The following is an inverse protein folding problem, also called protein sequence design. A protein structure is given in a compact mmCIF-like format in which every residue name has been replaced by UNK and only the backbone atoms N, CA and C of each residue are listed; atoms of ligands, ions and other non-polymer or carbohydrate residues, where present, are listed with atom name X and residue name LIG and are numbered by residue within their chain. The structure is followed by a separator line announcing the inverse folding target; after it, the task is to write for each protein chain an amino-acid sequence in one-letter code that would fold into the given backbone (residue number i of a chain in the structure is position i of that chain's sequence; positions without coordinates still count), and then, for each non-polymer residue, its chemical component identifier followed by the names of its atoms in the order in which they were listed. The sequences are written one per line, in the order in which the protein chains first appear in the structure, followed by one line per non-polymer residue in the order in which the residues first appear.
data_IF_943330328236
#
_entry.id   IF_943330328236
#
_cell.length_a   1.000
_cell.length_b   1.000
_cell.length_c   1.000
_cell.angle_alpha   90.00
_cell.angle_beta   90.00
_cell.angle_gamma   90.00
#
_symmetry.space_group_name_H-M   'P 1'
#
loop_
_entity.id
_entity.type
_entity.pdbx_description
1 polymer ?
#
# COMPACT_ATOMS: atom_id res chain seq x y z
N UNK A 1 -41.34 -38.65 14.99
CA UNK A 1 -40.98 -37.25 13.74
C UNK A 1 -41.22 -36.20 15.23
N UNK A 2 -40.18 -35.77 15.73
CA UNK A 2 -40.09 -34.82 16.83
C UNK A 2 -39.24 -33.46 16.02
N UNK A 3 -39.83 -32.61 15.94
CA UNK A 3 -39.44 -31.52 14.84
C UNK A 3 -38.92 -30.24 15.84
N UNK A 4 -37.95 -30.20 16.05
CA UNK A 4 -37.35 -29.51 16.65
C UNK A 4 -37.03 -28.18 16.36
N UNK A 5 -37.53 -26.97 17.10
CA UNK A 5 -37.74 -25.84 17.18
C UNK A 5 -36.38 -24.62 16.31
N UNK A 6 -36.81 -23.83 15.38
CA UNK A 6 -35.48 -23.01 14.78
C UNK A 6 -35.44 -21.66 15.13
N UNK A 7 -34.42 -21.67 16.40
CA UNK A 7 -34.47 -19.97 16.76
C UNK A 7 -34.62 -19.21 16.02
N UNK A 8 -34.90 -18.08 15.81
CA UNK A 8 -34.78 -16.90 14.79
C UNK A 8 -34.12 -15.80 15.41
N UNK A 9 -32.99 -15.78 14.55
CA UNK A 9 -32.10 -14.85 14.66
C UNK A 9 -32.37 -13.64 14.43
N UNK A 10 -32.38 -12.68 15.14
CA UNK A 10 -33.16 -11.62 15.36
C UNK A 10 -31.86 -10.51 14.41
N UNK A 11 -32.29 -10.19 13.92
CA UNK A 11 -31.71 -9.03 13.20
C UNK A 11 -31.18 -7.95 13.26
N UNK A 12 -30.11 -7.13 13.28
CA UNK A 12 -29.81 -6.06 13.66
C UNK A 12 -30.83 -4.59 13.55
N UNK A 13 -31.19 -3.82 14.24
CA UNK A 13 -32.08 -2.22 13.87
C UNK A 13 -31.23 -1.91 12.80
N UNK A 14 -32.39 -1.49 12.30
CA UNK A 14 -32.22 0.04 11.34
C UNK A 14 -31.98 1.26 11.52
N UNK A 15 -32.26 1.32 12.60
CA UNK A 15 -31.85 2.97 13.21
C UNK A 15 -30.34 3.07 14.13
N UNK A 16 -29.50 2.46 14.38
CA UNK A 16 -28.23 2.12 14.32
C UNK A 16 -27.21 2.78 13.32
N UNK A 17 -28.16 2.34 12.07
CA UNK A 17 -27.06 2.70 10.74
C UNK A 17 -27.18 4.15 10.14
N UNK A 18 -28.07 4.82 10.66
CA UNK A 18 -28.39 6.68 10.07
C UNK A 18 -27.30 7.26 10.77
N UNK A 19 -26.79 6.72 12.47
CA UNK A 19 -26.63 8.09 12.88
C UNK A 19 -25.21 8.03 12.68
N UNK A 20 -24.02 7.34 12.44
CA UNK A 20 -22.68 7.63 12.21
C UNK A 20 -22.16 8.61 10.99
N UNK A 21 -22.59 8.31 9.92
CA UNK A 21 -22.32 9.64 8.92
C UNK A 21 -23.10 10.68 9.08
N UNK A 22 -24.17 10.76 9.90
CA UNK A 22 -24.61 11.98 10.62
C UNK A 22 -23.96 12.43 11.90
N UNK A 23 -23.27 11.16 12.57
CA UNK A 23 -22.95 12.05 13.63
C UNK A 23 -21.05 12.66 12.95
N UNK A 24 -20.65 12.43 12.07
CA UNK A 24 -19.34 13.14 11.38
C UNK A 24 -20.07 14.66 10.83
N UNK A 25 -21.07 14.46 10.29
CA UNK A 25 -22.11 15.93 9.72
C UNK A 25 -21.98 16.70 10.71
N UNK A 26 -22.56 16.23 11.67
CA UNK A 26 -23.11 17.19 13.01
C UNK A 26 -21.70 17.89 13.49
N UNK A 27 -21.05 17.22 13.65
CA UNK A 27 -19.62 17.57 14.46
C UNK A 27 -18.46 18.87 13.21
N UNK A 28 -19.25 18.26 11.86
CA UNK A 28 -18.43 18.87 11.02
C UNK A 28 -18.16 20.21 10.75
N UNK A 29 -18.87 21.27 11.13
CA UNK A 29 -18.77 22.37 10.98
C UNK A 29 -17.76 22.95 12.58
N UNK A 30 -18.24 22.29 13.45
CA UNK A 30 -17.09 22.41 14.45
C UNK A 30 -15.38 22.50 14.28
N UNK A 31 -15.57 21.12 13.12
CA UNK A 31 -14.02 21.02 13.18
C UNK A 31 -13.33 21.91 11.88
N UNK A 32 -14.41 22.39 10.73
CA UNK A 32 -13.91 23.30 10.07
C UNK A 32 -13.87 24.31 10.80
N UNK A 33 -14.50 25.21 11.61
CA UNK A 33 -13.98 26.21 12.81
C UNK A 33 -12.87 26.19 13.25
N UNK A 34 -12.45 24.71 13.77
CA UNK A 34 -11.21 24.69 14.42
C UNK A 34 -10.04 24.46 13.51
N UNK A 35 -10.62 23.86 12.45
CA UNK A 35 -9.47 23.90 11.02
C UNK A 35 -8.76 25.30 10.35
N UNK A 36 -10.20 26.13 10.52
CA UNK A 36 -9.47 27.46 9.97
C UNK A 36 -8.84 28.39 10.49
N UNK A 37 -8.56 27.84 12.43
CA UNK A 37 -7.54 28.72 12.90
C UNK A 37 -6.15 28.08 12.69
N UNK A 38 -5.62 27.32 11.83
CA UNK A 38 -4.54 25.93 11.92
C UNK A 38 -3.62 26.69 10.41
N UNK A 39 -2.42 26.78 10.63
CA UNK A 39 -1.25 27.31 9.51
C UNK A 39 -2.08 26.55 8.31
N UNK A 40 -2.16 27.45 7.10
CA UNK A 40 -2.36 26.55 5.92
C UNK A 40 -1.16 27.25 4.80
N UNK A 41 -0.46 26.58 3.72
CA UNK A 41 0.51 26.45 2.61
C UNK A 41 -0.20 26.81 1.75
N UNK A 42 0.04 26.94 0.33
CA UNK A 42 -0.31 26.53 -1.18
C UNK A 42 -0.33 24.79 -1.11
N UNK A 43 -1.23 24.27 -1.82
CA UNK A 43 -0.85 22.77 -1.69
C UNK A 43 -0.36 22.78 -3.38
N UNK A 44 -0.49 21.21 -3.97
CA UNK A 44 0.06 21.03 -4.77
C UNK A 44 -1.20 21.16 -5.91
N UNK A 45 -2.11 21.87 -5.98
CA UNK A 45 -3.18 22.55 -6.87
C UNK A 45 -3.19 23.47 -6.05
N UNK A 46 -3.66 24.53 -7.43
CA UNK A 46 -4.40 25.88 -6.78
C UNK A 46 -5.18 25.77 -5.76
N UNK A 47 -6.38 25.67 -5.97
CA UNK A 47 -7.42 25.38 -4.89
C UNK A 47 -7.22 24.57 -3.74
N UNK A 48 -6.32 23.73 -3.66
CA UNK A 48 -5.75 23.03 -2.10
C UNK A 48 -4.73 22.82 -1.65
N UNK A 49 -5.27 24.15 -0.71
CA UNK A 49 -4.10 24.38 0.54
C UNK A 49 -3.86 23.11 1.00
N UNK A 50 -2.72 23.01 2.06
CA UNK A 50 -2.55 22.04 2.70
C UNK A 50 -2.83 22.96 4.14
N UNK A 51 -3.07 22.17 5.37
CA UNK A 51 -3.52 22.95 6.84
C UNK A 51 -2.10 21.55 7.42
N UNK A 52 -1.67 22.55 8.28
CA UNK A 52 -0.89 21.98 9.32
C UNK A 52 -1.45 21.65 10.57
N UNK A 53 -1.26 20.21 11.06
CA UNK A 53 -2.29 19.86 12.10
C UNK A 53 -0.85 19.06 12.67
N UNK A 54 -0.25 18.86 13.92
CA UNK A 54 0.63 18.25 14.74
C UNK A 54 2.33 17.92 14.19
N UNK A 55 2.28 18.82 13.38
CA UNK A 55 3.47 19.09 12.51
C UNK A 55 3.32 18.23 11.07
N UNK A 56 2.43 17.87 10.97
CA UNK A 56 2.27 17.36 9.56
C UNK A 56 1.14 18.19 8.75
N UNK A 57 1.08 17.56 6.94
CA UNK A 57 -0.04 18.46 6.36
C UNK A 57 -1.34 17.77 6.01
N UNK A 58 -2.19 18.01 5.53
CA UNK A 58 -3.39 17.21 5.52
C UNK A 58 -4.28 18.51 4.37
N UNK A 59 -4.75 17.70 3.47
CA UNK A 59 -6.25 18.42 3.08
C UNK A 59 -7.17 18.55 4.02
N UNK A 60 -8.33 19.60 3.93
CA UNK A 60 -9.03 19.83 4.66
C UNK A 60 -10.29 18.81 5.01
N UNK A 61 -10.39 18.21 3.94
CA UNK A 61 -11.65 17.10 4.38
C UNK A 61 -10.34 15.91 4.60
N UNK A 62 -9.29 15.95 4.90
CA UNK A 62 -8.45 14.40 5.55
C UNK A 62 -8.78 15.16 6.66
N UNK A 63 -8.36 16.46 7.12
CA UNK A 63 -8.34 17.04 8.69
C UNK A 63 -9.14 16.30 9.47
N UNK A 64 -10.50 17.24 8.73
CA UNK A 64 -11.59 17.21 9.52
C UNK A 64 -12.05 15.86 9.75
N UNK A 65 -11.93 14.56 8.80
CA UNK A 65 -12.21 12.97 9.33
C UNK A 65 -11.05 12.34 9.97
N UNK A 66 -9.50 12.87 10.06
CA UNK A 66 -8.55 12.41 10.95
C UNK A 66 -9.18 12.82 12.66
N UNK A 67 -9.69 14.22 12.35
CA UNK A 67 -10.48 14.72 14.11
C UNK A 67 -11.03 13.86 14.26
N UNK A 68 -12.50 13.47 13.44
CA UNK A 68 -13.26 12.85 13.65
C UNK A 68 -13.13 11.40 14.65
N UNK A 69 -12.04 10.31 13.30
CA UNK A 69 -12.03 9.11 13.89
C UNK A 69 -10.59 9.40 15.04
N UNK A 70 -10.12 10.83 15.31
CA UNK A 70 -9.49 10.23 17.14
C UNK A 70 -10.21 11.16 18.45
N UNK A 71 -11.69 11.55 17.91
CA UNK A 71 -12.78 11.38 18.71
C UNK A 71 -13.41 9.73 19.42
N UNK A 72 -13.94 9.88 17.86
CA UNK A 72 -15.31 8.47 17.76
C UNK A 72 -14.62 7.09 17.59
N UNK A 73 -13.38 6.91 16.84
CA UNK A 73 -12.99 5.26 16.41
C UNK A 73 -12.55 5.04 18.15
N UNK A 74 -13.22 3.50 17.92
CA UNK A 74 -12.91 2.87 18.95
C UNK A 74 -12.29 1.53 18.78
N UNK A 75 -10.89 1.41 19.29
CA UNK A 75 -10.48 0.35 18.70
C UNK A 75 -10.41 -1.18 19.86
N UNK A 76 -10.31 -1.87 19.51
CA UNK A 76 -9.89 -3.19 19.82
C UNK A 76 -8.64 -3.83 19.83
N UNK A 77 -8.37 -4.65 21.00
CA UNK A 77 -7.30 -5.32 21.13
C UNK A 77 -7.09 -6.27 20.10
N UNK A 78 -7.92 -7.02 19.50
CA UNK A 78 -8.05 -7.65 18.38
C UNK A 78 -7.81 -6.92 17.14
N UNK A 79 -7.75 -5.78 16.75
CA UNK A 79 -7.71 -5.28 15.92
C UNK A 79 -6.07 -5.38 15.06
N UNK A 80 -6.22 -4.99 14.01
CA UNK A 80 -5.15 -4.87 12.83
C UNK A 80 -4.86 -3.82 11.84
N UNK A 81 -4.03 -2.92 12.23
CA UNK A 81 -4.10 -1.72 11.43
C UNK A 81 -2.63 -1.61 10.39
N UNK A 82 -3.17 -1.46 9.35
CA UNK A 82 -2.37 -1.44 8.48
C UNK A 82 -1.90 0.13 8.02
N UNK A 83 -0.89 0.58 8.43
CA UNK A 83 -0.40 1.99 8.31
C UNK A 83 0.48 2.25 7.51
N UNK A 84 0.19 3.38 6.69
CA UNK A 84 1.24 4.19 5.32
C UNK A 84 1.20 4.98 5.44
N UNK A 85 2.46 5.58 4.74
CA UNK A 85 2.36 6.86 4.10
C UNK A 85 1.76 6.44 2.84
N UNK A 86 0.60 7.16 2.51
CA UNK A 86 -0.07 7.08 0.82
C UNK A 86 1.14 6.43 -0.18
N UNK A 87 1.01 5.46 -0.78
CA UNK A 87 1.77 5.32 -2.31
C UNK A 87 3.13 4.31 -1.79
N UNK A 88 3.21 4.20 -0.15
CA UNK A 88 4.35 2.95 -0.20
C UNK A 88 4.14 1.97 -0.10
N UNK A 89 2.73 1.15 -0.87
CA UNK A 89 2.12 -0.45 -0.62
C UNK A 89 1.11 -0.27 -0.33
N UNK A 90 0.20 0.54 0.31
CA UNK A 90 -0.99 0.60 1.10
C UNK A 90 -2.10 -0.61 0.17
N UNK A 91 -2.44 -0.39 -0.77
CA UNK A 91 -3.52 -1.15 -1.88
C UNK A 91 -2.81 -2.99 -1.73
N UNK A 92 -1.43 -2.93 -1.82
CA UNK A 92 -0.91 -4.72 -1.77
C UNK A 92 -1.24 -5.19 -0.28
N UNK A 93 -0.69 -4.39 0.32
CA UNK A 93 -0.85 -4.78 1.91
C UNK A 93 -2.29 -4.91 2.44
N UNK A 94 -3.05 -4.44 2.25
CA UNK A 94 -4.26 -4.52 2.69
C UNK A 94 -5.13 -5.81 1.65
N UNK A 95 -4.54 -6.01 0.51
CA UNK A 95 -4.91 -7.29 0.10
C UNK A 95 -4.43 -8.49 0.62
N UNK A 96 -2.69 -8.55 0.85
CA UNK A 96 -2.50 -9.37 1.73
C UNK A 96 -2.91 -9.74 3.30
N UNK A 97 -3.06 -8.97 3.88
CA UNK A 97 -3.65 -8.78 5.08
C UNK A 97 -5.11 -9.47 5.11
N UNK A 98 -5.80 -8.84 3.63
CA UNK A 98 -7.22 -9.37 4.20
C UNK A 98 -7.11 -11.30 3.90
N UNK A 99 -6.13 -11.74 2.40
CA UNK A 99 -6.01 -13.03 2.22
C UNK A 99 -6.01 -13.50 3.28
N UNK A 100 -4.61 -13.46 3.82
CA UNK A 100 -3.94 -14.26 4.81
C UNK A 100 -5.00 -14.22 6.39
N UNK A 101 -6.20 -13.44 6.69
CA UNK A 101 -6.90 -13.38 7.74
C UNK A 101 -8.27 -14.31 6.85
N UNK A 102 -8.29 -14.35 6.03
CA UNK A 102 -9.95 -15.21 5.60
C UNK A 102 -9.45 -16.38 4.79
N UNK A 103 -8.29 -16.64 4.46
CA UNK A 103 -7.50 -18.13 3.49
C UNK A 103 -8.43 -19.23 3.95
N UNK A 104 -9.19 -19.24 5.66
CA UNK A 104 -9.80 -20.21 5.91
C UNK A 104 -11.52 -20.23 5.37
N UNK A 105 -11.57 -19.14 5.27
CA UNK A 105 -13.17 -18.55 4.45
C UNK A 105 -13.28 -18.45 2.87
N UNK A 106 -12.15 -18.66 2.56
CA UNK A 106 -12.46 -18.18 0.84
C UNK A 106 -11.18 -18.95 0.30
N UNK A 107 -11.26 -19.73 -0.78
CA UNK A 107 -10.18 -20.30 -1.54
C UNK A 107 -9.59 -19.18 -2.58
N UNK A 108 -8.91 -19.60 -3.61
CA UNK A 108 -8.82 -18.48 -4.71
C UNK A 108 -9.32 -18.77 -5.46
N UNK A 109 -10.80 -18.83 -5.69
CA UNK A 109 -11.23 -18.46 -7.00
C UNK A 109 -12.49 -17.84 -6.33
N UNK A 110 -12.55 -17.92 -5.49
CA UNK A 110 -14.00 -17.12 -4.38
C UNK A 110 -13.28 -16.10 -3.35
N UNK A 111 -12.26 -15.68 -3.39
CA UNK A 111 -11.95 -15.28 -2.99
C UNK A 111 -12.65 -13.30 -3.38
N UNK A 112 -12.99 -12.59 -2.41
CA UNK A 112 -13.95 -11.01 -2.27
C UNK A 112 -12.42 -10.00 -3.08
N UNK A 113 -11.05 -10.51 -3.14
CA UNK A 113 -10.25 -9.89 -3.64
C UNK A 113 -10.57 -10.13 -5.14
N UNK A 114 -11.23 -10.96 -6.27
CA UNK A 114 -11.67 -11.35 -7.33
C UNK A 114 -12.66 -10.03 -7.72
N UNK A 115 -13.56 -9.58 -7.10
CA UNK A 115 -14.70 -8.88 -7.72
C UNK A 115 -14.48 -7.46 -6.46
N UNK A 116 -13.60 -6.98 -6.01
CA UNK A 116 -13.63 -5.42 -4.84
C UNK A 116 -12.39 -5.21 -4.76
N UNK A 117 -12.13 -4.09 -5.23
CA UNK A 117 -10.92 -3.74 -4.78
C UNK A 117 -10.58 -3.75 -3.23
N UNK A 118 -9.23 -3.85 -3.16
CA UNK A 118 -8.81 -3.99 -1.97
C UNK A 118 -9.14 -3.09 -0.61
N UNK A 119 -9.13 -1.89 -0.95
CA UNK A 119 -9.44 -0.78 -0.45
C UNK A 119 -11.02 -0.78 0.05
N UNK A 120 -11.93 -1.71 -0.82
CA UNK A 120 -13.28 -2.07 -0.13
C UNK A 120 -12.97 -3.06 1.26
N UNK A 121 -12.62 -3.63 1.22
CA UNK A 121 -12.07 -4.55 2.08
C UNK A 121 -11.89 -4.43 3.27
N UNK A 122 -11.06 -3.56 3.35
CA UNK A 122 -10.11 -2.75 4.63
C UNK A 122 -10.51 -1.29 4.89
N UNK A 123 -11.10 -0.81 5.79
CA UNK A 123 -11.26 0.64 6.09
C UNK A 123 -10.28 1.35 6.41
N UNK A 124 -10.81 2.84 5.41
CA UNK A 124 -9.67 3.75 6.48
C UNK A 124 -10.33 4.22 7.73
N UNK A 125 -9.62 4.52 8.63
CA UNK A 125 -10.30 4.87 10.33
C UNK A 125 -10.52 6.63 9.48
N UNK A 126 -9.38 7.25 8.61
CA UNK A 126 -9.52 8.67 8.33
C UNK A 126 -10.67 9.12 7.55
N UNK A 127 -11.28 7.87 6.71
CA UNK A 127 -11.73 8.34 5.42
C UNK A 127 -13.19 7.13 5.41
N UNK A 128 -13.03 5.91 5.56
CA UNK A 128 -14.53 5.17 5.86
C UNK A 128 -15.26 5.24 6.77
N UNK A 129 -14.50 5.07 7.70
CA UNK A 129 -15.01 5.55 9.17
C UNK A 129 -16.17 7.01 9.43
N UNK A 130 -15.38 8.18 8.34
CA UNK A 130 -16.51 9.01 8.66
C UNK A 130 -17.47 9.15 7.47
N UNK A 131 -17.53 8.70 6.60
CA UNK A 131 -18.36 8.94 5.43
C UNK A 131 -19.24 7.59 4.61
N UNK A 132 -18.75 6.39 5.42
CA UNK A 132 -19.12 4.85 4.85
C UNK A 132 -19.30 4.05 5.88
N UNK A 133 -19.32 4.64 7.71
CA UNK A 133 -19.82 3.82 8.64
C UNK A 133 -21.25 2.83 8.53
N UNK A 134 -21.98 3.41 7.14
CA UNK A 134 -23.04 2.35 6.71
C UNK A 134 -22.75 1.01 6.23
N UNK A 135 -21.22 0.93 5.69
CA UNK A 135 -21.04 -0.27 5.03
C UNK A 135 -21.00 -1.44 5.38
N UNK A 136 -20.86 -2.52 4.94
CA UNK A 136 -20.76 -3.82 6.10
C UNK A 136 -19.70 -3.93 6.47
N UNK A 137 -18.64 -3.96 6.09
CA UNK A 137 -17.35 -4.12 6.78
C UNK A 137 -16.82 -3.51 7.90
N UNK A 138 -18.21 -2.29 7.96
CA UNK A 138 -17.44 -1.45 9.23
C UNK A 138 -18.50 -1.93 10.53
N UNK A 139 -19.74 -2.36 10.14
CA UNK A 139 -20.43 -2.92 11.04
C UNK A 139 -20.21 -4.12 11.16
N UNK A 140 -19.68 -5.20 10.55
CA UNK A 140 -18.68 -6.75 10.47
C UNK A 140 -18.34 -6.54 12.11
N UNK A 141 -19.13 -7.18 13.31
CA UNK A 141 -17.92 -7.60 14.19
C UNK A 141 -16.72 -8.14 14.09
N UNK A 142 -17.16 -8.88 12.97
CA UNK A 142 -15.96 -9.93 12.44
C UNK A 142 -15.15 -9.78 11.94
N UNK A 143 -14.82 -8.27 11.28
CA UNK A 143 -13.96 -7.54 10.81
C UNK A 143 -13.11 -6.76 11.60
N UNK A 144 -11.61 -7.16 12.06
CA UNK A 144 -10.64 -6.95 12.64
C UNK A 144 -9.38 -5.96 11.93
N UNK A 145 -9.83 -5.93 10.32
CA UNK A 145 -8.58 -5.09 9.46
C UNK A 145 -9.34 -3.62 9.53
N UNK A 146 -8.23 -2.73 10.04
CA UNK A 146 -8.38 -1.29 9.64
C UNK A 146 -6.95 -0.89 8.93
N UNK A 147 -6.94 0.56 8.65
CA UNK A 147 -6.03 0.88 8.14
C UNK A 147 -6.09 3.03 7.98
N UNK A 148 -4.34 3.13 7.57
CA UNK A 148 -4.45 4.53 7.89
C UNK A 148 -3.20 5.09 7.44
N UNK A 149 -3.12 6.49 6.80
CA UNK A 149 -2.46 7.41 6.82
C UNK A 149 -1.84 8.54 7.50
N UNK A 150 -2.60 8.51 8.91
CA UNK A 150 -2.26 8.85 10.15
C UNK A 150 -0.56 8.46 10.82
N UNK A 151 0.32 9.63 11.22
CA UNK A 151 1.42 9.48 11.60
C UNK A 151 1.20 8.71 12.96
N UNK A 152 2.51 7.83 13.41
CA UNK A 152 1.88 6.80 14.77
C UNK A 152 1.12 8.31 15.81
N UNK A 153 2.25 9.51 16.05
CA UNK A 153 2.14 9.71 16.95
C UNK A 153 0.53 11.09 16.92
N UNK A 154 -0.14 10.97 16.07
CA UNK A 154 -1.87 11.15 15.39
C UNK A 154 -2.78 10.65 15.90
N UNK A 155 -2.47 9.16 15.74
CA UNK A 155 -3.53 7.71 15.96
C UNK A 155 -4.60 8.47 16.48
N UNK A 156 -5.41 7.64 16.74
CA UNK A 156 -6.59 7.93 17.87
C UNK A 156 -6.26 7.27 19.27
N UNK A 157 -6.69 7.75 20.28
CA UNK A 157 -5.95 7.48 21.52
C UNK A 157 -6.08 6.22 22.03
N UNK A 158 -7.63 5.35 21.55
CA UNK A 158 -8.37 4.59 21.82
C UNK A 158 -7.03 3.44 21.15
N UNK A 159 -6.33 3.39 20.19
CA UNK A 159 -5.81 2.54 19.37
C UNK A 159 -4.43 2.24 20.11
N UNK A 160 -3.73 3.33 20.82
CA UNK A 160 -2.75 3.39 21.81
C UNK A 160 -2.90 2.31 23.14
N UNK A 161 -4.07 2.51 23.72
CA UNK A 161 -4.47 2.01 24.93
C UNK A 161 -5.47 0.59 24.54
N UNK A 162 -5.42 0.13 23.48
CA UNK A 162 -5.68 -1.28 23.19
C UNK A 162 -4.81 -1.92 22.88
N UNK A 163 -3.49 -1.71 22.77
CA UNK A 163 -2.28 -2.79 22.38
C UNK A 163 -2.74 -3.25 20.84
N UNK A 164 -3.73 -3.04 20.50
CA UNK A 164 -3.92 -3.71 18.82
C UNK A 164 -2.26 -3.65 17.70
N UNK A 165 -2.08 -4.41 17.47
CA UNK A 165 -0.86 -4.79 16.24
C UNK A 165 -1.30 -3.87 14.96
N UNK A 166 0.00 -3.20 14.46
CA UNK A 166 0.40 -2.44 13.62
C UNK A 166 1.30 -3.48 12.25
N UNK A 167 0.95 -3.08 11.50
CA UNK A 167 2.41 -3.25 10.12
C UNK A 167 2.30 -1.60 9.62
N UNK A 168 3.21 -1.36 9.26
CA UNK A 168 3.80 -0.58 9.08
C UNK A 168 4.88 -0.71 7.31
N UNK A 169 4.51 -0.06 6.36
CA UNK A 169 5.55 -0.36 5.30
C UNK A 169 6.18 1.07 4.82
N UNK A 170 7.11 1.36 4.46
CA UNK A 170 7.82 2.72 4.13
C UNK A 170 8.17 1.59 2.36
N UNK A 171 8.95 2.94 1.79
CA UNK A 171 9.13 2.74 0.42
C UNK A 171 10.51 3.57 0.19
N UNK A 172 11.17 3.76 -1.09
CA UNK A 172 11.99 4.50 -1.66
C UNK A 172 10.95 5.74 -1.71
N UNK A 173 11.88 7.26 -1.00
CA UNK A 173 11.50 8.49 -1.04
C UNK A 173 11.02 9.00 -2.92
N UNK A 174 11.87 8.68 -3.81
CA UNK A 174 12.22 9.16 -5.14
C UNK A 174 10.38 8.54 -5.54
N UNK A 175 10.69 7.06 -5.35
CA UNK A 175 10.11 6.06 -6.42
C UNK A 175 8.26 6.43 -5.10
N UNK A 176 7.91 6.89 -4.47
CA UNK A 176 7.03 7.26 -3.58
C UNK A 176 6.62 8.69 -4.11
N UNK A 177 7.43 10.07 -4.10
CA UNK A 177 7.38 11.09 -4.57
C UNK A 177 6.71 10.42 -6.29
N UNK A 178 7.46 9.49 -7.48
CA UNK A 178 6.61 9.53 -8.17
C UNK A 178 5.20 8.94 -8.48
N UNK A 179 5.31 8.02 -7.50
CA UNK A 179 3.94 7.21 -7.32
C UNK A 179 2.95 8.03 -7.10
N UNK A 180 3.31 8.65 -6.04
CA UNK A 180 2.12 10.16 -5.81
C UNK A 180 1.77 11.55 -6.66
N UNK A 181 2.47 12.11 -7.47
CA UNK A 181 2.29 12.54 -8.67
C UNK A 181 1.49 12.35 -9.13
N UNK A 182 2.10 10.80 -9.84
CA UNK A 182 1.40 9.99 -11.00
C UNK A 182 -0.42 10.04 -10.55
N UNK A 183 -0.30 9.29 -9.19
CA UNK A 183 -1.51 9.44 -8.70
C UNK A 183 -2.77 10.22 -8.83
N UNK A 184 -1.76 11.10 -7.61
CA UNK A 184 -3.20 12.84 -7.87
C UNK A 184 -3.08 13.65 -9.27
N UNK A 185 -2.50 13.09 -10.66
CA UNK A 185 -2.89 13.65 -11.67
C UNK A 185 -3.89 12.64 -12.11
N UNK A 186 -4.35 11.52 -11.89
CA UNK A 186 -5.79 10.46 -12.06
C UNK A 186 -6.72 11.05 -10.90
N UNK A 187 -6.41 12.01 -10.16
CA UNK A 187 -7.82 12.44 -9.78
C UNK A 187 -8.83 13.37 -10.12
N UNK A 188 -10.20 12.97 -9.95
CA UNK A 188 -11.26 14.00 -10.86
C UNK A 188 -11.86 14.56 -9.82
N UNK A 189 -10.94 15.65 -9.46
CA UNK A 189 -11.66 17.00 -9.07
C UNK A 189 -11.43 18.63 -9.59
N UNK A 190 -11.89 18.92 -9.42
CA UNK A 190 -11.97 20.26 -9.53
C UNK A 190 -11.43 21.28 -9.54
N UNK A 191 -10.07 21.35 -8.68
CA UNK A 191 -9.20 22.00 -7.89
C UNK A 191 -8.34 23.02 -8.40
N UNK A 192 -8.10 22.69 -10.08
CA UNK A 192 -7.32 23.15 -11.04
C UNK A 192 -6.06 22.43 -11.55
N UNK A 193 -5.35 22.47 -12.40
CA UNK A 193 -4.16 21.46 -12.70
C UNK A 193 -2.99 21.70 -11.42
N UNK A 194 -2.69 20.39 -11.72
CA UNK A 194 -1.44 19.75 -10.58
C UNK A 194 -0.29 20.83 -11.06
N UNK A 195 0.71 21.20 -9.87
CA UNK A 195 1.78 21.73 -9.97
C UNK A 195 2.86 21.17 -11.24
N UNK A 196 3.90 21.34 -11.38
CA UNK A 196 5.21 21.01 -12.44
C UNK A 196 5.58 19.89 -11.27
N UNK A 197 6.14 18.93 -12.07
CA UNK A 197 7.55 17.95 -11.11
C UNK A 197 7.98 18.39 -10.27
N UNK A 198 8.70 19.58 -10.98
CA UNK A 198 9.62 20.11 -10.03
C UNK A 198 9.27 20.95 -8.69
N UNK A 199 8.25 21.73 -9.11
CA UNK A 199 7.39 21.94 -8.07
C UNK A 199 7.36 21.09 -7.02
N UNK A 200 6.37 20.28 -7.35
CA UNK A 200 5.50 19.16 -6.65
C UNK A 200 6.95 18.50 -5.69
N UNK A 201 8.26 18.40 -6.21
CA UNK A 201 9.01 17.78 -5.56
C UNK A 201 9.87 18.79 -4.85
N UNK A 202 9.93 20.03 -4.90
CA UNK A 202 10.43 21.13 -4.33
C UNK A 202 9.40 20.83 -2.38
N UNK A 203 7.85 20.82 -3.20
CA UNK A 203 7.43 20.98 -1.90
C UNK A 203 7.36 19.22 -1.09
N UNK A 204 7.12 18.73 -1.83
CA UNK A 204 7.79 17.12 -1.25
C UNK A 204 8.80 16.95 -0.80
N UNK A 205 10.11 17.73 -0.98
CA UNK A 205 11.36 17.49 -0.22
C UNK A 205 11.17 18.43 1.03
N UNK A 206 10.42 19.61 0.94
CA UNK A 206 10.22 20.82 1.84
C UNK A 206 9.21 19.46 3.51
N UNK A 207 8.57 18.85 2.85
CA UNK A 207 7.56 18.01 3.76
C UNK A 207 6.22 18.28 3.58
N UNK A 208 5.68 19.60 2.44
CA UNK A 208 4.34 20.53 1.99
C UNK A 208 3.81 18.97 1.55
N UNK A 209 3.34 17.68 2.29
CA UNK A 209 2.52 16.58 1.14
C UNK A 209 1.03 16.54 1.84
N UNK A 210 0.21 15.50 1.43
CA UNK A 210 -0.79 15.10 2.34
C UNK A 210 0.14 14.13 3.24
N UNK A 211 0.23 14.07 4.31
CA UNK A 211 0.35 13.42 5.49
C UNK A 211 1.95 13.68 5.85
N UNK A 212 2.61 14.31 4.95
CA UNK A 212 3.84 14.61 4.90
C UNK A 212 4.28 15.45 6.07
N UNK A 213 5.86 15.60 6.87
CA UNK A 213 6.54 15.43 5.96
C UNK A 213 6.88 13.62 5.97
N UNK A 214 7.39 13.20 4.78
CA UNK A 214 7.62 11.90 4.51
C UNK A 214 8.57 10.85 5.28
N UNK A 215 9.87 11.74 5.51
CA UNK A 215 11.09 11.28 6.59
C UNK A 215 10.20 11.07 7.82
N UNK A 216 9.82 12.24 8.16
CA UNK A 216 9.43 12.08 9.81
C UNK A 216 8.19 11.03 9.68
N UNK A 217 7.34 10.98 8.68
CA UNK A 217 6.45 10.00 8.90
C UNK A 217 7.23 8.60 9.40
N UNK A 218 7.97 8.53 7.97
CA UNK A 218 8.45 6.78 8.40
C UNK A 218 9.34 7.06 9.82
N UNK A 219 9.83 7.99 10.02
CA UNK A 219 10.97 7.96 11.32
C UNK A 219 9.73 8.01 12.45
N UNK A 220 8.63 8.37 12.63
CA UNK A 220 7.48 8.24 13.81
C UNK A 220 7.07 6.94 13.86
N UNK A 221 6.82 5.85 12.81
CA UNK A 221 6.45 4.30 13.04
C UNK A 221 8.02 3.45 13.34
N UNK A 222 9.13 4.28 12.97
CA UNK A 222 10.33 3.55 12.92
C UNK A 222 10.74 3.60 14.92
N UNK A 223 10.12 4.59 15.23
CA UNK A 223 10.81 4.92 16.84
C UNK A 223 9.98 3.84 17.57
N UNK A 224 8.29 3.43 16.83
CA UNK A 224 7.15 2.81 17.48
C UNK A 224 7.64 1.43 17.65
N UNK A 225 8.28 0.97 16.39
CA UNK A 225 9.12 -0.35 16.24
C UNK A 225 9.95 -0.32 17.25
N UNK A 226 11.13 0.40 16.68
CA UNK A 226 12.31 -0.02 17.92
C UNK A 226 12.16 0.15 19.80
N UNK A 227 10.67 0.57 19.83
CA UNK A 227 10.11 0.81 21.06
C UNK A 227 9.26 -0.54 21.58
N UNK A 228 8.30 -1.32 20.78
CA UNK A 228 7.25 -2.01 20.52
C UNK A 228 7.26 -3.18 19.83
N UNK A 229 8.51 -4.10 19.17
CA UNK A 229 8.43 -4.59 17.74
C UNK A 229 7.60 -5.71 18.01
N UNK A 230 7.02 -6.45 19.48
CA UNK A 230 6.15 -7.39 19.11
C UNK A 230 4.26 -6.70 19.07
N UNK A 231 4.38 -5.16 18.92
CA UNK A 231 2.97 -4.35 18.22
C UNK A 231 3.18 -3.94 16.91
N UNK A 232 4.15 -3.50 16.60
CA UNK A 232 4.33 -2.82 15.37
C UNK A 232 5.25 -3.97 14.14
N UNK A 233 5.07 -4.00 13.34
CA UNK A 233 5.63 -4.99 12.19
C UNK A 233 6.00 -3.81 11.29
N UNK A 234 7.46 -3.68 10.68
CA UNK A 234 8.11 -2.59 10.21
C UNK A 234 8.45 -3.45 9.01
N UNK A 235 7.99 -3.18 7.45
CA UNK A 235 8.52 -3.80 6.15
C UNK A 235 9.31 -2.70 5.38
N UNK A 236 9.80 -3.24 3.83
CA UNK A 236 9.97 -2.27 2.97
C UNK A 236 9.11 -2.73 1.78
N UNK A 237 8.93 -1.52 0.91
CA UNK A 237 8.49 -1.74 -0.35
C UNK A 237 9.40 -2.72 -1.32
N UNK A 238 10.27 -2.29 -1.18
CA UNK A 238 11.87 -2.93 -2.16
C UNK A 238 12.06 -4.18 -1.58
N UNK A 239 11.96 -4.72 -0.42
CA UNK A 239 12.57 -6.19 0.00
C UNK A 239 11.16 -6.54 -0.52
N UNK A 240 10.57 -6.45 0.26
CA UNK A 240 9.28 -7.25 -0.26
C UNK A 240 8.75 -7.44 -1.90
N UNK A 241 9.08 -6.44 -2.41
CA UNK A 241 9.05 -6.82 -4.13
C UNK A 241 10.54 -7.43 -4.87
N UNK A 242 11.41 -7.69 -4.18
CA UNK A 242 12.41 -8.68 -4.56
C UNK A 242 12.12 -10.35 -4.49
N UNK A 243 11.72 -10.27 -2.67
CA UNK A 243 11.19 -11.63 -2.15
C UNK A 243 10.22 -11.41 -1.57
N UNK A 244 9.20 -11.54 -1.73
CA UNK A 244 8.25 -11.86 -1.12
C UNK A 244 7.21 -12.75 -0.09
N UNK A 245 8.10 -13.85 0.05
CA UNK A 245 7.65 -14.86 0.33
C UNK A 245 8.09 -14.73 2.12
N UNK A 246 9.35 -14.24 2.39
CA UNK A 246 9.74 -14.32 3.85
C UNK A 246 8.82 -13.38 4.66
N UNK A 247 8.52 -12.24 4.41
CA UNK A 247 7.86 -11.19 4.69
C UNK A 247 6.22 -11.20 4.62
N UNK A 248 5.80 -12.33 3.74
CA UNK A 248 4.21 -12.42 4.18
C UNK A 248 3.90 -13.50 4.94
N UNK A 249 5.43 -14.50 5.19
CA UNK A 249 5.04 -15.53 6.32
C UNK A 249 5.47 -14.83 7.54
N UNK A 250 6.24 -13.82 7.52
CA UNK A 250 6.31 -13.01 8.78
C UNK A 250 5.00 -12.13 9.47
N UNK A 251 4.73 -11.95 8.02
CA UNK A 251 3.47 -10.63 8.18
C UNK A 251 2.15 -11.89 8.78
N UNK A 252 1.85 -13.25 8.02
CA UNK A 252 1.38 -14.03 8.69
C UNK A 252 1.12 -14.60 10.06
N UNK A 253 2.29 -14.81 10.22
CA UNK A 253 2.72 -15.44 11.85
C UNK A 253 2.92 -13.60 12.88
N UNK A 254 2.91 -12.82 12.66
CA UNK A 254 2.31 -11.88 13.30
C UNK A 254 1.13 -11.15 13.24
N UNK A 255 0.55 -11.15 12.65
CA UNK A 255 -1.00 -11.41 12.77
C UNK A 255 -1.62 -12.17 13.69
N UNK A 256 -0.86 -13.25 13.63
CA UNK A 256 -1.95 -14.57 14.92
C UNK A 256 -2.06 -15.57 13.64
N UNK A 257 -2.21 -15.50 12.26
CA UNK A 257 -2.53 -16.56 11.30
C UNK A 257 -1.30 -17.16 10.75
N UNK A 258 -0.02 -17.52 11.31
CA UNK A 258 1.04 -18.10 10.35
C UNK A 258 0.69 -19.40 9.85
N UNK A 259 1.30 -19.27 9.06
CA UNK A 259 1.07 -20.65 7.94
C UNK A 259 1.45 -22.11 8.42
N UNK A 260 0.95 -22.99 8.66
CA UNK A 260 1.02 -24.58 9.19
C UNK A 260 2.13 -25.32 8.25
N UNK A 261 2.82 -25.90 9.00
CA UNK A 261 3.55 -27.19 7.71
C UNK A 261 2.59 -27.83 6.21
N UNK A 262 1.19 -27.98 6.50
CA UNK A 262 0.41 -28.62 6.10
C UNK A 262 0.14 -27.48 4.71
N UNK A 263 -0.39 -26.53 5.27
CA UNK A 263 -0.48 -25.38 4.46
C UNK A 263 0.72 -25.00 3.58
N UNK A 264 1.89 -24.68 3.96
CA UNK A 264 3.49 -24.52 2.85
C UNK A 264 3.56 -25.50 2.28
N UNK A 265 3.31 -26.77 2.05
CA UNK A 265 3.25 -28.14 1.85
C UNK A 265 2.65 -28.11 0.39
N UNK A 266 1.30 -27.59 1.06
CA UNK A 266 -0.07 -27.71 -0.19
C UNK A 266 0.50 -26.17 -1.07
N UNK A 267 1.53 -25.77 -0.92
CA UNK A 267 1.64 -24.02 -1.16
C UNK A 267 0.63 -23.05 -1.19
N UNK A 268 0.01 -22.70 -0.26
CA UNK A 268 -1.23 -21.86 0.14
C UNK A 268 -0.25 -20.50 0.36
N UNK A 269 0.98 -20.39 0.65
CA UNK A 269 2.21 -19.01 0.77
C UNK A 269 2.03 -19.25 -0.35
N UNK A 270 2.25 -19.38 -1.65
CA UNK A 270 2.51 -19.41 -3.04
C UNK A 270 1.13 -18.58 -3.62
N UNK A 271 0.15 -19.14 -3.17
CA UNK A 271 -1.28 -18.99 -3.85
C UNK A 271 -1.44 -17.49 -3.31
N UNK A 272 -1.38 -17.50 -1.86
CA UNK A 272 -1.31 -15.98 -1.06
C UNK A 272 -0.65 -14.58 -1.77
N UNK A 273 0.52 -14.95 -2.03
CA UNK A 273 1.49 -13.97 -2.81
C UNK A 273 0.88 -13.70 -4.03
N UNK A 274 0.71 -15.03 -5.07
CA UNK A 274 -0.37 -14.99 -6.58
C UNK A 274 -1.19 -14.53 -6.45
N UNK A 275 -1.98 -14.64 -6.10
CA UNK A 275 -3.54 -13.44 -5.38
C UNK A 275 -3.82 -11.95 -5.24
N UNK A 276 -2.59 -12.08 -4.58
CA UNK A 276 -2.61 -10.53 -4.68
C UNK A 276 -1.10 -9.75 -5.02
N UNK A 277 -0.62 -10.51 -6.03
CA UNK A 277 0.28 -10.00 -6.85
C UNK A 277 -0.26 -8.60 -7.78
N UNK A 278 0.69 -7.49 -8.06
CA UNK A 278 0.81 -6.83 -9.17
C UNK A 278 -0.31 -6.97 -10.12
N UNK A 279 0.37 -8.01 -10.77
CA UNK A 279 -0.17 -8.79 -12.13
C UNK A 279 -1.48 -9.24 -11.96
N UNK A 280 -1.89 -10.07 -10.77
CA UNK A 280 -3.31 -10.85 -10.58
C UNK A 280 -4.41 -9.35 -10.40
N UNK A 281 -3.93 -8.51 -9.04
CA UNK A 281 -4.73 -7.35 -9.14
C UNK A 281 -4.98 -6.65 -10.42
N UNK A 282 -4.08 -6.07 -10.71
CA UNK A 282 -4.40 -4.75 -11.91
C UNK A 282 -4.81 -5.64 -13.12
N UNK A 283 -5.01 -7.03 -13.43
CA UNK A 283 -5.51 -7.81 -14.47
C UNK A 283 -7.13 -7.62 -14.28
N UNK A 284 -7.59 -7.74 -12.99
CA UNK A 284 -9.33 -7.88 -12.76
C UNK A 284 -9.96 -6.94 -13.11
N UNK A 285 -10.87 -7.12 -14.11
CA UNK A 285 -11.93 -6.35 -14.67
C UNK A 285 -12.23 -5.64 -13.70
N UNK A 286 -12.69 -5.17 -12.66
CA UNK A 286 -13.17 -3.86 -11.80
C UNK A 286 -12.32 -3.11 -11.19
N UNK A 287 -10.53 -3.63 -12.00
CA UNK A 287 -9.58 -3.03 -11.61
C UNK A 287 -9.01 -2.30 -12.88
N UNK A 288 -9.84 -2.56 -14.13
CA UNK A 288 -9.47 -1.98 -15.22
C UNK A 288 -10.24 -0.97 -15.29
N UNK A 289 -10.01 0.07 -16.99
CA UNK A 289 -10.83 1.39 -17.11
C UNK A 289 -11.08 2.51 -16.48
N UNK A 290 -11.42 3.14 -16.73
CA UNK A 290 -11.98 4.88 -15.99
C UNK A 290 -12.99 4.68 -16.09
N UNK A 291 -14.22 4.13 -16.16
CA UNK A 291 -15.44 4.44 -15.90
C UNK A 291 -15.76 3.62 -14.87
N UNK A 292 -15.15 2.78 -13.72
CA UNK A 292 -15.36 2.03 -12.69
C UNK A 292 -14.97 3.50 -11.43
N UNK A 293 -15.86 4.29 -10.99
CA UNK A 293 -15.79 4.99 -9.97
C UNK A 293 -15.51 4.64 -8.79
N UNK A 294 -14.11 4.46 -8.26
CA UNK A 294 -13.65 3.77 -7.03
C UNK A 294 -14.41 4.15 -6.05
N UNK A 295 -14.49 3.92 -4.68
CA UNK A 295 -14.92 4.17 -3.68
C UNK A 295 -15.56 5.74 -3.08
N UNK A 296 -14.76 6.18 -3.17
CA UNK A 296 -15.37 7.77 -3.31
C UNK A 296 -15.62 8.71 -4.48
N UNK A 297 -15.57 8.02 -5.77
CA UNK A 297 -15.67 8.69 -7.18
C UNK A 297 -14.60 9.68 -7.38
N UNK A 298 -13.54 9.77 -6.56
CA UNK A 298 -12.27 10.15 -6.62
C UNK A 298 -11.09 9.52 -7.30
N UNK A 299 -11.06 8.36 -7.84
CA UNK A 299 -10.00 8.37 -8.32
C UNK A 299 -11.06 6.89 -9.27
N UNK A 300 -10.54 6.43 -10.59
CA UNK A 300 -10.92 4.91 -10.81
C UNK A 300 -10.16 3.91 -10.21
N UNK A 301 -10.28 2.41 -9.82
CA UNK A 301 -9.86 1.77 -9.60
C UNK A 301 -8.49 1.26 -10.10
N UNK A 302 -8.21 1.63 -11.41
CA UNK A 302 -7.28 1.68 -12.30
C UNK A 302 -5.75 2.65 -11.77
N UNK A 303 -6.53 3.78 -11.08
CA UNK A 303 -5.77 4.42 -10.61
C UNK A 303 -4.30 4.46 -9.56
N UNK A 304 -5.06 2.83 -9.08
CA UNK A 304 -3.90 2.10 -7.73
C UNK A 304 -3.06 1.04 -8.63
N UNK A 305 -3.09 0.95 -9.47
CA UNK A 305 -2.27 0.04 -10.37
C UNK A 305 -1.52 0.40 -11.43
N UNK A 306 -0.32 1.51 -11.35
CA UNK A 306 0.17 2.06 -12.34
C UNK A 306 1.05 1.06 -13.10
N UNK A 307 2.79 0.67 -12.33
CA UNK A 307 3.31 0.27 -13.15
C UNK A 307 4.11 -0.93 -11.88
N UNK A 308 4.22 -1.12 -10.34
CA UNK A 308 4.42 -2.08 -9.57
C UNK A 308 5.79 -2.41 -9.44
N UNK A 309 6.69 -0.66 -10.17
CA UNK A 309 8.41 -1.83 -10.00
C UNK A 309 9.17 -0.72 -8.79
N UNK A 310 9.96 -1.11 -8.59
CA UNK A 310 10.83 -0.14 -8.25
C UNK A 310 12.30 0.10 -9.22
N UNK A 311 12.55 1.63 -8.71
CA UNK A 311 13.33 2.55 -9.37
C UNK A 311 12.86 2.95 -10.15
N UNK A 312 11.94 3.64 -10.62
CA UNK A 312 10.98 3.86 -11.94
C UNK A 312 11.16 5.58 -11.53
N UNK A 313 11.98 5.87 -10.64
CA UNK A 313 12.03 7.49 -10.03
C UNK A 313 13.04 7.80 -11.98
N UNK A 314 13.99 6.97 -12.01
CA UNK A 314 15.41 7.31 -13.06
C UNK A 314 14.71 7.47 -14.24
N UNK A 315 13.15 7.51 -14.27
CA UNK A 315 12.82 8.07 -15.78
C UNK A 315 12.09 9.26 -15.79
N UNK A 316 11.69 10.56 -14.77
CA UNK A 316 11.41 11.25 -14.48
C UNK A 316 12.38 12.28 -13.28
N UNK A 317 13.09 11.48 -12.65
CA UNK A 317 13.73 12.78 -11.88
C UNK A 317 15.36 12.87 -12.32
N UNK A 318 16.16 14.36 -12.37
CA UNK A 318 17.19 14.48 -12.89
C UNK A 318 18.38 13.69 -11.60
N UNK A 319 18.97 13.70 -12.22
CA UNK A 319 20.59 13.37 -11.03
C UNK A 319 20.10 13.70 -9.78
N UNK A 320 20.49 15.65 -9.76
CA UNK A 320 19.86 16.48 -8.69
C UNK A 320 18.84 16.71 -7.72
N UNK A 321 18.08 16.06 -8.41
CA UNK A 321 16.54 16.01 -8.11
C UNK A 321 16.88 14.55 -6.90
N UNK A 322 17.47 13.70 -7.52
CA UNK A 322 17.49 12.41 -6.57
C UNK A 322 18.43 12.52 -5.31
N UNK A 323 19.25 13.30 -5.65
CA UNK A 323 20.95 13.52 -4.67
C UNK A 323 20.11 14.30 -3.77
N UNK A 324 19.01 15.38 -3.75
CA UNK A 324 18.38 16.14 -2.87
C UNK A 324 17.65 15.47 -1.65
N UNK A 325 17.25 14.40 -2.31
CA UNK A 325 15.87 13.60 -1.04
C UNK A 325 16.71 12.69 -0.83
N UNK A 326 17.95 12.55 -0.82
CA UNK A 326 18.83 11.03 -0.78
C UNK A 326 19.55 11.61 0.46
N UNK A 327 19.78 13.01 -0.05
CA UNK A 327 20.57 13.81 1.12
C UNK A 327 19.47 13.91 2.11
N UNK A 328 18.46 14.59 2.16
CA UNK A 328 17.59 14.61 3.51
C UNK A 328 17.36 13.62 3.71
N UNK A 329 16.96 12.43 3.20
CA UNK A 329 16.98 10.86 3.90
C UNK A 329 18.03 10.30 4.48
N UNK A 330 19.35 10.69 4.63
CA UNK A 330 20.25 10.48 4.81
C UNK A 330 20.37 11.35 6.30
N UNK A 331 20.39 12.89 6.00
CA UNK A 331 20.61 13.18 7.23
C UNK A 331 19.08 12.96 8.27
N UNK A 332 18.40 12.66 8.67
CA UNK A 332 17.57 12.57 8.83
C UNK A 332 17.16 10.94 9.74
N UNK A 333 17.35 10.20 9.00
CA UNK A 333 17.51 8.71 9.36
C UNK A 333 19.34 8.49 10.31
N UNK A 334 20.08 9.06 9.63
CA UNK A 334 21.79 8.93 10.26
C UNK A 334 21.53 8.49 11.88
N UNK A 335 22.11 7.74 12.22
CA UNK A 335 21.95 6.98 13.35
C UNK A 335 20.41 6.53 14.01
N UNK A 336 19.46 6.57 13.28
CA UNK A 336 18.41 5.83 13.71
C UNK A 336 18.69 4.50 13.45
N UNK A 337 19.27 3.71 12.74
CA UNK A 337 19.09 2.27 12.15
C UNK A 337 18.15 1.86 11.14
N UNK A 338 17.78 2.65 11.14
CA UNK A 338 17.19 2.95 9.94
C UNK A 338 17.30 2.70 8.46
N UNK A 339 18.97 3.17 8.29
CA UNK A 339 19.27 3.23 6.77
C UNK A 339 20.19 1.42 7.26
N UNK A 340 20.59 0.94 7.70
CA UNK A 340 20.73 -0.44 7.88
C UNK A 340 19.69 -1.13 7.53
N UNK A 341 18.47 -1.15 8.44
CA UNK A 341 16.93 -1.74 8.71
C UNK A 341 16.91 -2.34 6.99
N UNK A 342 16.90 -3.57 6.56
CA UNK A 342 16.66 -3.85 5.33
C UNK A 342 18.55 -4.90 4.36
N UNK A 343 19.40 -4.51 4.84
CA UNK A 343 20.34 -5.43 4.71
C UNK A 343 20.65 -6.36 5.64
N UNK A 344 19.62 -7.65 5.21
CA UNK A 344 19.55 -8.51 5.96
C UNK A 344 19.94 -9.81 4.65
N UNK A 345 21.72 -9.42 4.73
CA UNK A 345 22.63 -10.12 3.68
C UNK A 345 23.73 -10.83 5.20
N UNK A 346 24.01 -11.67 5.23
CA UNK A 346 24.90 -12.41 5.97
C UNK A 346 25.51 -11.63 6.92
N UNK A 347 25.22 -11.58 8.22
CA UNK A 347 26.39 -10.44 8.87
C UNK A 347 27.58 -10.46 8.79
N UNK A 348 28.13 -9.66 8.30
CA UNK A 348 29.61 -9.19 8.39
C UNK A 348 29.73 -7.40 8.61
N UNK A 349 30.73 -7.63 10.12
CA UNK A 349 30.83 -6.52 10.99
C UNK A 349 31.06 -4.88 10.12
N UNK A 350 30.66 -4.19 10.60
CA UNK A 350 30.50 -2.66 9.92
C UNK A 350 32.12 -2.27 9.82
N UNK A 351 33.23 -2.75 9.21
CA UNK A 351 34.35 -1.81 9.13
C UNK A 351 35.44 -1.80 7.99
N UNK A 352 35.49 -1.08 7.27
CA UNK A 352 35.76 -0.27 6.49
C UNK A 352 34.96 -1.00 4.70
N UNK A 353 34.54 -0.19 4.25
CA UNK A 353 34.66 -0.23 2.52
C UNK A 353 34.83 1.04 2.22
N UNK A 354 36.29 1.36 1.90
CA UNK A 354 36.31 2.43 1.35
C UNK A 354 36.48 2.08 -0.32
N UNK A 355 35.95 2.78 -0.97
CA UNK A 355 35.51 2.71 -2.63
C UNK A 355 36.25 1.77 -3.10
N UNK A 356 35.90 0.59 -4.26
CA UNK A 356 36.58 0.26 -5.47
C UNK A 356 34.94 0.40 -6.16
N UNK A 357 35.21 0.75 -7.37
CA UNK A 357 34.93 0.92 -8.50
C UNK A 357 35.53 -0.83 -9.42
N UNK A 358 34.23 -1.36 -9.51
CA UNK A 358 34.56 -2.70 -10.91
C UNK A 358 33.73 -2.91 -11.19
N UNK A 359 33.44 -2.26 -13.00
CA UNK A 359 32.42 -3.05 -13.59
C UNK A 359 32.65 -4.49 -13.95
N UNK A 360 32.12 -5.57 -13.85
CA UNK A 360 32.04 -6.74 -15.10
C UNK A 360 30.58 -7.19 -15.70
N UNK A 361 30.43 -7.47 -16.51
CA UNK A 361 29.21 -8.16 -17.09
C UNK A 361 28.36 -9.78 -17.17
N UNK A 362 27.37 -9.63 -17.81
CA UNK A 362 26.30 -10.79 -17.52
C UNK A 362 27.25 -11.78 -18.66
N UNK A 363 27.50 -13.26 -17.96
CA UNK A 363 27.68 -13.97 -19.18
C UNK A 363 26.30 -14.94 -19.54
N UNK A 364 25.90 -15.05 -20.81
CA UNK A 364 24.95 -15.91 -21.06
C UNK A 364 25.24 -17.28 -21.06
N UNK A 365 24.71 -18.09 -20.56
CA UNK A 365 25.26 -20.04 -20.84
C UNK A 365 24.55 -20.66 -22.10
N UNK A 366 25.33 -21.01 -23.09
CA UNK A 366 25.19 -21.26 -24.02
C UNK A 366 25.54 -23.08 -23.66
N UNK A 367 24.78 -24.18 -23.69
CA UNK A 367 24.51 -25.41 -23.92
C UNK A 367 24.87 -25.46 -25.23
N UNK A 368 26.31 -26.58 -25.62
CA UNK A 368 26.22 -27.04 -26.60
C UNK A 368 27.07 -28.77 -26.00
N UNK A 369 26.71 -29.81 -26.15
CA UNK A 369 27.22 -30.82 -26.81
C UNK A 369 26.19 -31.77 -27.61
N UNK A 370 26.99 -32.47 -28.56
CA UNK A 370 27.97 -32.84 -28.88
C UNK A 370 27.90 -34.47 -29.71
N UNK A 371 27.35 -34.63 -31.20
CA UNK A 371 27.55 -35.64 -32.04
C UNK A 371 27.23 -36.83 -31.56
N UNK A 372 26.50 -37.66 -32.05
CA UNK A 372 26.43 -38.70 -32.95
C UNK A 372 25.78 -39.36 -34.18
N UNK A 373 26.54 -39.72 -35.38
CA UNK A 373 25.91 -39.17 -36.89
C UNK A 373 25.34 -41.31 -36.78
N UNK A 374 24.27 -41.30 -37.38
CA UNK A 374 24.18 -42.15 -38.26
C UNK A 374 23.56 -41.86 -39.53
N UNK A 375 23.31 -42.74 -41.04
CA UNK A 375 23.37 -42.42 -42.36
C UNK A 375 22.36 -42.63 -42.64
N UNK A 376 21.31 -42.40 -43.55
CA UNK A 376 20.49 -42.88 -44.75
C UNK A 376 20.35 -41.53 -45.56
N UNK A 377 20.38 -41.87 -46.95
CA UNK A 377 20.18 -41.54 -48.37
C UNK A 377 19.05 -41.19 -48.72
N UNK A 378 18.63 -40.42 -49.52
CA UNK A 378 18.11 -40.36 -50.81
C UNK A 378 18.09 -38.77 -51.16
N UNK A 379 18.21 -38.92 -52.43
CA UNK A 379 17.66 -37.42 -53.36
C UNK A 379 16.71 -37.66 -54.36
N UNK A 380 16.32 -36.82 -55.16
CA UNK A 380 16.38 -35.58 -55.67
C UNK A 380 14.82 -34.83 -56.17
N UNK A 381 15.17 -34.20 -57.01
CA UNK A 381 13.58 -33.56 -57.57
C UNK A 381 13.17 -32.07 -56.55
N UNK A 382 13.21 -30.75 -57.43
CA UNK A 382 13.88 -29.77 -58.95
C UNK A 382 12.72 -29.03 -58.73
N UNK A 383 13.68 -27.63 -59.76
CA UNK A 383 12.75 -26.79 -60.33
C UNK A 383 11.70 -25.84 -59.65
N UNK A 384 12.42 -24.81 -59.11
CA UNK A 384 12.35 -23.49 -60.45
C UNK A 384 11.00 -22.72 -60.26
N UNK A 385 11.66 -21.33 -60.26
CA UNK A 385 10.90 -20.01 -59.74
C UNK A 385 9.68 -19.06 -59.96
N UNK A 386 9.79 -18.46 -59.03
CA UNK A 386 8.67 -17.29 -59.81
C UNK A 386 6.92 -17.29 -59.33
N UNK A 387 6.17 -15.84 -58.66
CA UNK A 387 6.48 -14.60 -58.28
C UNK A 387 5.25 -14.22 -57.76
N UNK A 388 5.75 -13.07 -57.30
CA UNK A 388 5.35 -11.64 -56.85
C UNK A 388 3.64 -11.73 -57.12
N UNK A 389 2.80 -11.10 -55.90
CA UNK A 389 1.80 -10.77 -56.02
C UNK A 389 0.93 -10.27 -54.50
N UNK A 390 1.32 -8.77 -54.20
CA UNK A 390 0.32 -7.73 -53.87
C UNK A 390 -0.48 -8.38 -53.00
N UNK A 391 -0.42 -8.17 -51.31
CA UNK A 391 -0.91 -6.85 -50.72
C UNK A 391 -1.36 -7.17 -49.39
#
# INVERSE_FOLDING_TARGET
MESSTVTKTTLPNHEETDTKSAEFEKNRKRYQDLIATFPSEKGWRPKASLIKYGGQWFKQLLLECSLYAKEFFQAQPTDFFICTLPKTGTTWLKALTFTIANRSRFDESTNPLLKHNPHELVPFIEIDFAFLSHKDVLNDKENTLFSTHLPHGLLPESISRSGCKMVYIWRDPKDTFISTWFFIQKQMIVNGPLNSLEESFDMFCRGVSGYGPYLDHVLSYWKAYKDNPEQVLFLKYETMRADPFPDVKRLAEFMGYGFTSEEEKEGVLEKVVSLCSFETLKSLEHNKGEKEKGRFGLYANSAYFRKGKVGDWKNYLTPEMAARIDGLMEEIFKGTGLLEHGFLGPTTNPTRLTAVHVFLPFKAARVAKGTRTQVAEINPFTTGPRGLGSL
#
